data_IF_874499751156
#
_entry.id   IF_874499751156
#
_cell.length_a   1.000
_cell.length_b   1.000
_cell.length_c   1.000
_cell.angle_alpha   90.00
_cell.angle_beta   90.00
_cell.angle_gamma   90.00
#
_symmetry.space_group_name_H-M   'P 1'
#
loop_
_entity.id
_entity.type
_entity.pdbx_description
1 polymer ?
#
# COMPACT_ATOMS: atom_id res chain seq x y z
N UNK A 1 3.75 18.32 4.71
CA UNK A 1 3.67 18.21 3.81
C UNK A 1 3.32 16.13 3.78
N UNK A 2 2.03 16.04 3.67
CA UNK A 2 1.20 15.21 3.54
C UNK A 2 2.05 14.01 2.26
N UNK A 3 2.72 13.00 2.66
CA UNK A 3 2.99 11.98 1.51
C UNK A 3 1.59 11.50 1.27
N UNK A 4 1.42 11.37 -0.16
CA UNK A 4 0.25 10.59 -0.73
C UNK A 4 0.75 9.17 -0.23
N UNK A 5 -0.11 8.38 0.59
CA UNK A 5 0.43 6.88 0.65
C UNK A 5 0.04 6.50 -1.33
N UNK A 6 0.45 5.54 -1.49
CA UNK A 6 -0.63 4.94 -2.47
C UNK A 6 -1.46 4.14 -2.21
N UNK A 7 -2.86 4.76 -2.51
CA UNK A 7 -3.61 3.59 -2.07
C UNK A 7 -3.99 2.63 -1.97
N UNK A 8 -4.71 2.17 -0.52
CA UNK A 8 -5.37 0.69 -0.20
C UNK A 8 -5.47 -0.26 -1.41
N UNK A 9 -4.78 -1.32 -2.27
CA UNK A 9 -4.93 -2.07 -2.73
C UNK A 9 -6.47 -2.26 -3.14
N UNK A 10 -7.14 -1.71 -4.49
CA UNK A 10 -7.83 -2.12 -4.92
C UNK A 10 -8.37 -3.74 -4.98
N UNK A 11 -10.02 -3.86 -4.90
CA UNK A 11 -10.35 -5.42 -4.97
C UNK A 11 -9.78 -6.03 -6.30
N UNK A 12 -8.54 -7.09 -6.64
CA UNK A 12 -8.77 -7.87 -7.36
C UNK A 12 -9.13 -9.41 -7.91
N UNK A 13 -9.93 -9.98 -8.83
CA UNK A 13 -10.35 -10.76 -9.05
C UNK A 13 -9.21 -12.20 -9.47
N UNK A 14 -9.00 -13.29 -8.68
CA UNK A 14 -7.87 -13.94 -8.94
C UNK A 14 -8.42 -14.53 -10.37
N UNK A 15 -6.95 -14.39 -11.13
CA UNK A 15 -6.61 -14.67 -12.70
C UNK A 15 -6.85 -16.07 -12.42
N UNK A 16 -7.39 -16.71 -13.66
CA UNK A 16 -7.44 -18.17 -13.67
C UNK A 16 -6.09 -18.34 -14.22
N UNK A 17 -5.10 -19.37 -13.59
CA UNK A 17 -4.02 -19.74 -14.19
C UNK A 17 -4.02 -20.05 -15.25
N UNK A 18 -3.39 -19.93 -16.92
CA UNK A 18 -2.85 -20.45 -17.67
C UNK A 18 -1.64 -20.60 -17.49
N UNK A 19 -1.35 -21.89 -17.88
CA UNK A 19 0.08 -22.86 -18.54
C UNK A 19 0.78 -22.17 -19.36
N UNK A 20 0.42 -21.52 -20.17
CA UNK A 20 0.63 -20.85 -21.53
C UNK A 20 0.97 -19.58 -21.05
N UNK A 21 0.94 -18.89 -19.94
CA UNK A 21 1.24 -17.59 -19.55
C UNK A 21 2.60 -17.53 -19.51
N UNK A 22 3.39 -16.43 -19.77
CA UNK A 22 4.79 -16.57 -19.60
C UNK A 22 5.01 -16.33 -17.95
N UNK A 23 6.72 -17.12 -18.87
CA UNK A 23 7.26 -17.49 -17.96
C UNK A 23 8.26 -16.62 -17.67
N UNK A 24 9.02 -16.58 -16.40
CA UNK A 24 10.31 -15.55 -16.05
C UNK A 24 11.00 -16.31 -15.07
N UNK A 25 12.21 -15.88 -15.06
CA UNK A 25 13.44 -16.58 -13.94
C UNK A 25 13.91 -15.33 -13.77
N UNK A 26 14.00 -15.03 -12.51
CA UNK A 26 14.87 -14.05 -12.08
C UNK A 26 16.28 -14.44 -11.37
N UNK A 27 17.39 -14.20 -11.58
CA UNK A 27 18.60 -14.90 -10.78
C UNK A 27 19.34 -13.41 -10.40
N UNK A 28 19.52 -14.19 -9.31
CA UNK A 28 20.94 -12.71 -8.96
C UNK A 28 22.27 -13.30 -8.68
N UNK A 29 22.77 -12.87 -9.54
CA UNK A 29 24.56 -13.11 -9.86
C UNK A 29 25.32 -12.19 -8.88
N UNK A 30 25.92 -12.52 -8.30
CA UNK A 30 26.33 -11.24 -7.52
C UNK A 30 25.90 -10.14 -6.92
N UNK A 31 26.18 -8.90 -7.80
CA UNK A 31 25.52 -7.74 -7.64
C UNK A 31 24.40 -7.31 -8.70
N UNK A 32 24.53 -8.62 -9.85
CA UNK A 32 23.71 -8.26 -11.08
C UNK A 32 22.84 -9.40 -10.94
N UNK A 33 21.60 -8.61 -11.94
CA UNK A 33 19.99 -9.71 -11.58
C UNK A 33 19.98 -10.02 -12.83
N UNK A 34 19.74 -11.19 -13.43
CA UNK A 34 19.15 -11.76 -14.51
C UNK A 34 18.02 -12.21 -14.82
N UNK A 35 17.06 -11.60 -15.53
CA UNK A 35 16.32 -11.81 -15.88
C UNK A 35 15.52 -12.62 -17.42
N UNK A 36 15.39 -13.93 -17.47
CA UNK A 36 15.17 -14.78 -18.71
C UNK A 36 13.23 -15.07 -18.92
N UNK A 37 13.04 -14.24 -19.45
CA UNK A 37 11.99 -14.45 -19.77
C UNK A 37 11.53 -15.70 -21.17
N UNK A 38 10.21 -16.78 -20.72
CA UNK A 38 10.07 -17.39 -21.96
C UNK A 38 8.31 -17.24 -22.44
N UNK A 39 8.15 -16.49 -23.49
CA UNK A 39 7.03 -16.41 -23.85
C UNK A 39 6.30 -17.11 -24.54
N UNK A 40 4.88 -18.03 -23.95
CA UNK A 40 4.08 -18.95 -23.99
C UNK A 40 3.62 -19.08 -25.82
N UNK A 41 3.17 -17.81 -26.01
CA UNK A 41 3.03 -17.81 -28.01
C UNK A 41 3.84 -16.72 -28.96
N UNK A 42 3.72 -16.35 -29.95
CA UNK A 42 4.55 -16.02 -30.86
C UNK A 42 3.83 -14.77 -30.87
N UNK A 43 4.22 -13.44 -30.99
CA UNK A 43 3.29 -11.90 -30.99
C UNK A 43 4.54 -10.84 -31.30
N UNK A 44 4.46 -10.13 -32.23
CA UNK A 44 5.52 -9.27 -32.30
C UNK A 44 5.77 -8.08 -31.25
N UNK A 45 4.94 -7.73 -30.43
CA UNK A 45 5.52 -7.27 -29.26
C UNK A 45 4.76 -7.91 -27.89
N UNK A 46 5.62 -7.50 -26.85
CA UNK A 46 5.39 -7.53 -25.33
C UNK A 46 5.52 -6.59 -24.70
N UNK A 47 4.27 -5.63 -23.85
CA UNK A 47 4.02 -4.78 -23.17
C UNK A 47 4.37 -5.47 -21.68
N UNK A 48 5.50 -4.64 -20.92
CA UNK A 48 5.01 -5.04 -19.26
C UNK A 48 3.70 -4.16 -18.61
N UNK A 49 3.37 -4.65 -18.14
CA UNK A 49 1.67 -3.94 -17.21
C UNK A 49 2.53 -3.15 -16.61
N UNK A 50 3.43 -3.20 -15.22
CA UNK A 50 3.91 -1.96 -14.70
C UNK A 50 5.11 -1.30 -15.34
N UNK A 51 4.72 0.03 -15.71
CA UNK A 51 5.14 1.13 -16.66
C UNK A 51 5.67 2.33 -16.41
N UNK A 52 5.11 2.56 -14.84
CA UNK A 52 5.09 3.96 -14.82
C UNK A 52 6.61 4.70 -14.98
N UNK A 53 6.54 6.03 -14.75
CA UNK A 53 7.23 7.02 -15.21
C UNK A 53 8.54 7.30 -13.35
N UNK A 54 9.53 7.62 -13.62
CA UNK A 54 10.13 8.12 -12.29
C UNK A 54 9.09 9.74 -11.95
N UNK A 55 8.80 9.96 -10.85
CA UNK A 55 8.15 10.71 -10.48
C UNK A 55 8.72 12.47 -10.52
N UNK A 56 9.93 12.64 -10.61
CA UNK A 56 10.68 13.67 -10.51
C UNK A 56 10.74 13.75 -12.12
N UNK A 57 11.26 12.84 -13.05
CA UNK A 57 12.10 12.81 -14.19
C UNK A 57 10.98 13.17 -15.09
N UNK A 58 9.69 12.31 -15.00
CA UNK A 58 8.80 11.58 -15.60
C UNK A 58 9.66 10.93 -17.03
N UNK A 59 10.60 9.90 -17.02
CA UNK A 59 11.07 9.26 -17.53
C UNK A 59 11.01 7.86 -17.48
N UNK A 60 10.93 7.36 -18.53
CA UNK A 60 10.64 5.72 -18.09
C UNK A 60 12.18 5.26 -17.81
N UNK A 61 11.81 4.22 -16.43
CA UNK A 61 12.67 3.47 -15.64
C UNK A 61 13.27 2.57 -16.06
N UNK A 62 12.64 1.34 -16.58
CA UNK A 62 12.81 0.13 -17.00
C UNK A 62 13.87 -0.27 -18.45
N UNK A 63 13.93 1.04 -19.06
CA UNK A 63 14.74 0.91 -20.34
C UNK A 63 16.07 1.38 -19.65
N UNK A 64 16.14 2.40 -18.71
CA UNK A 64 17.72 2.90 -18.16
C UNK A 64 18.13 1.58 -17.65
N UNK A 65 17.16 1.07 -16.83
CA UNK A 65 18.20 -0.31 -15.85
C UNK A 65 18.12 -1.78 -16.61
N UNK A 66 16.98 -2.44 -17.32
CA UNK A 66 17.02 -3.27 -17.96
C UNK A 66 17.69 -2.94 -19.33
N UNK A 67 18.73 -4.23 -19.85
CA UNK A 67 19.62 -3.80 -20.67
C UNK A 67 19.15 -5.48 -21.87
N UNK A 68 18.15 -5.42 -22.99
CA UNK A 68 18.47 -6.78 -23.39
C UNK A 68 19.67 -6.64 -24.10
N UNK A 69 20.18 -8.39 -24.03
CA UNK A 69 20.88 -9.20 -24.17
C UNK A 69 20.51 -9.99 -25.58
N UNK A 70 19.86 -10.41 -25.70
CA UNK A 70 18.78 -11.14 -27.09
C UNK A 70 19.37 -10.22 -27.96
N UNK A 71 19.98 -10.69 -29.04
CA UNK A 71 20.23 -10.36 -30.27
C UNK A 71 18.94 -10.19 -31.08
N UNK A 72 18.92 -9.00 -31.80
CA UNK A 72 17.80 -8.73 -32.50
C UNK A 72 16.69 -7.77 -31.86
N UNK A 73 16.30 -7.65 -30.39
CA UNK A 73 15.47 -7.64 -29.45
C UNK A 73 15.74 -6.14 -29.04
N UNK A 74 14.91 -5.70 -28.97
CA UNK A 74 14.71 -4.11 -28.68
C UNK A 74 13.42 -3.87 -27.50
N UNK A 75 14.17 -3.36 -26.19
CA UNK A 75 13.26 -2.57 -25.32
C UNK A 75 13.15 -1.17 -25.73
N UNK A 76 11.68 -0.49 -25.32
CA UNK A 76 11.61 0.86 -25.54
C UNK A 76 10.44 1.39 -25.06
N UNK A 77 9.96 2.58 -24.56
CA UNK A 77 8.90 2.96 -24.63
C UNK A 77 8.01 3.33 -25.99
N UNK A 78 6.74 2.60 -25.59
CA UNK A 78 5.20 3.20 -26.84
C UNK A 78 4.38 3.21 -26.11
N UNK A 79 3.91 4.48 -26.43
CA UNK A 79 2.45 5.30 -25.27
C UNK A 79 2.80 4.91 -23.63
N UNK A 80 1.84 4.63 -23.13
CA UNK A 80 2.28 4.06 -21.64
C UNK A 80 2.94 3.25 -21.26
N UNK A 81 3.65 2.55 -22.14
CA UNK A 81 4.21 0.78 -21.80
C UNK A 81 5.83 0.90 -22.14
N UNK A 82 6.38 0.08 -21.34
CA UNK A 82 7.84 -0.60 -21.96
C UNK A 82 7.69 -1.66 -22.32
N UNK A 83 7.93 -1.73 -23.64
CA UNK A 83 7.95 -3.10 -24.72
C UNK A 83 8.87 -3.31 -25.19
N UNK A 84 8.90 -4.90 -25.46
CA UNK A 84 9.99 -5.72 -25.77
C UNK A 84 9.42 -5.89 -27.38
N UNK A 85 10.11 -5.73 -28.34
CA UNK A 85 10.11 -5.87 -29.59
C UNK A 85 11.01 -6.95 -30.93
N UNK A 86 11.03 -7.54 -32.10
CA UNK A 86 11.83 -8.18 -32.96
C UNK A 86 12.27 -6.33 -33.53
N UNK A 87 13.80 -6.24 -34.37
CA UNK A 87 14.45 -5.29 -34.60
C UNK A 87 13.87 -5.23 -35.88
N UNK A 88 13.46 -6.58 -36.51
CA UNK A 88 12.81 -6.99 -37.80
C UNK A 88 11.65 -6.73 -38.13
N UNK A 89 10.85 -6.51 -36.95
CA UNK A 89 9.34 -6.38 -36.88
C UNK A 89 8.32 -7.82 -36.75
N UNK A 90 9.38 -9.27 -36.94
CA UNK A 90 8.67 -10.04 -36.84
C UNK A 90 8.10 -10.35 -35.63
N UNK A 91 7.95 -11.76 -35.16
CA UNK A 91 7.50 -12.26 -34.01
C UNK A 91 9.25 -11.86 -32.51
N UNK A 92 8.67 -11.86 -31.71
CA UNK A 92 9.63 -11.64 -30.13
C UNK A 92 10.09 -12.92 -30.25
N UNK A 93 11.47 -13.38 -30.51
CA UNK A 93 12.11 -14.75 -29.74
C UNK A 93 11.46 -15.28 -28.44
N UNK A 94 11.25 -16.21 -28.67
CA UNK A 94 10.39 -17.06 -27.27
C UNK A 94 11.18 -17.36 -26.03
N UNK A 95 12.74 -16.93 -26.18
CA UNK A 95 13.61 -16.35 -24.90
C UNK A 95 14.33 -15.00 -25.66
N UNK A 96 14.22 -14.23 -24.36
CA UNK A 96 14.31 -13.03 -24.21
C UNK A 96 15.50 -13.00 -23.03
N UNK A 97 16.82 -12.69 -22.44
CA UNK A 97 17.32 -12.22 -21.53
C UNK A 97 17.17 -10.99 -21.60
N UNK A 98 17.36 -10.08 -20.19
CA UNK A 98 18.06 -8.65 -19.92
C UNK A 98 18.78 -9.16 -18.61
N UNK A 99 19.68 -8.06 -19.04
CA UNK A 99 20.31 -8.08 -17.79
C UNK A 99 19.98 -6.97 -16.67
N UNK A 100 19.97 -6.79 -15.40
CA UNK A 100 19.07 -5.45 -14.91
C UNK A 100 20.23 -5.24 -14.30
N UNK A 101 20.27 -3.45 -13.98
CA UNK A 101 21.28 -3.07 -12.78
C UNK A 101 19.84 -2.04 -12.07
N UNK A 102 19.69 -2.71 -10.76
CA UNK A 102 18.55 -2.13 -9.85
C UNK A 102 19.02 -0.76 -9.16
N UNK A 103 18.35 0.54 -9.71
CA UNK A 103 18.31 1.77 -8.63
C UNK A 103 16.97 2.21 -8.04
N UNK A 104 17.16 2.47 -6.72
CA UNK A 104 16.42 2.83 -5.85
C UNK A 104 15.42 4.36 -6.75
N UNK A 105 14.33 4.74 -7.19
CA UNK A 105 13.71 5.97 -7.25
C UNK A 105 12.28 5.64 -6.79
N UNK A 106 11.43 6.67 -7.51
CA UNK A 106 10.08 7.36 -6.86
C UNK A 106 9.50 7.14 -7.85
N UNK A 107 8.66 6.12 -7.86
CA UNK A 107 7.75 6.26 -9.49
C UNK A 107 6.64 6.89 -9.38
N UNK A 108 5.79 6.84 -9.90
CA UNK A 108 4.26 7.45 -10.20
C UNK A 108 3.13 6.44 -10.04
N UNK A 109 3.11 6.40 -8.80
CA UNK A 109 1.85 5.09 -8.42
C UNK A 109 1.57 3.85 -8.84
N UNK A 110 3.50 3.03 -8.65
CA UNK A 110 3.99 1.98 -8.98
C UNK A 110 4.82 1.35 -7.31
N UNK A 111 4.99 0.44 -7.30
CA UNK A 111 6.48 -0.14 -6.34
C UNK A 111 7.19 -0.21 -7.03
N UNK A 112 8.43 0.63 -6.07
CA UNK A 112 9.40 0.62 -6.78
C UNK A 112 10.47 -0.28 -6.48
N UNK A 113 11.33 -0.50 -6.66
CA UNK A 113 12.82 -1.97 -6.19
C UNK A 113 13.69 -0.87 -5.47
N UNK A 114 13.26 -1.90 -3.84
CA UNK A 114 14.05 -2.01 -2.56
C UNK A 114 15.54 -2.27 -2.83
N UNK A 115 16.71 -0.65 -2.69
CA UNK A 115 17.81 -1.07 -2.58
C UNK A 115 18.13 -1.42 -1.07
N UNK A 116 19.13 -2.84 -1.12
CA UNK A 116 20.00 -2.47 0.10
C UNK A 116 21.40 -2.25 0.25
N UNK A 117 21.80 -1.69 1.27
CA UNK A 117 22.91 -0.83 1.20
C UNK A 117 23.92 -2.27 1.21
N UNK A 118 24.23 -2.97 1.43
CA UNK A 118 24.68 -4.56 1.28
C UNK A 118 24.82 -5.16 0.18
N UNK A 119 23.93 -4.42 -0.66
CA UNK A 119 23.82 -5.13 -2.48
C UNK A 119 22.44 -6.02 -2.39
N UNK A 120 21.61 -6.35 -1.36
CA UNK A 120 20.33 -7.14 -1.55
C UNK A 120 19.49 -6.67 -2.10
N UNK A 121 18.53 -6.91 -2.93
CA UNK A 121 17.37 -6.35 -3.78
C UNK A 121 16.42 -6.65 -3.44
N UNK A 122 15.07 -6.02 -3.06
CA UNK A 122 13.66 -6.60 -2.90
C UNK A 122 12.66 -6.19 -4.48
N UNK A 123 12.71 -7.00 -5.14
CA UNK A 123 11.63 -6.66 -6.10
C UNK A 123 10.38 -7.06 -6.08
N UNK A 124 9.47 -5.64 -6.46
CA UNK A 124 7.65 -6.35 -6.51
C UNK A 124 7.78 -7.50 -7.39
N UNK A 125 6.82 -8.21 -7.05
CA UNK A 125 6.39 -9.13 -7.34
C UNK A 125 5.71 -9.23 -9.17
N UNK A 126 5.06 -8.04 -9.58
CA UNK A 126 3.97 -7.66 -10.75
C UNK A 126 4.86 -7.12 -11.32
N UNK A 127 6.14 -6.41 -10.97
CA UNK A 127 6.84 -6.00 -12.18
C UNK A 127 7.34 -6.78 -13.79
N UNK A 128 7.06 -8.04 -12.85
CA UNK A 128 7.49 -9.18 -14.48
C UNK A 128 6.44 -9.29 -15.34
N UNK A 129 4.86 -8.82 -14.97
CA UNK A 129 3.94 -9.69 -15.58
C UNK A 129 3.80 -8.46 -17.00
N UNK A 130 3.49 -9.28 -18.30
CA UNK A 130 3.75 -8.85 -19.81
C UNK A 130 2.23 -9.22 -20.51
N UNK A 131 1.90 -8.41 -20.86
CA UNK A 131 0.66 -8.60 -22.41
C UNK A 131 1.41 -8.53 -23.86
N UNK A 132 0.72 -9.64 -25.01
CA UNK A 132 1.03 -9.34 -25.92
C UNK A 132 0.33 -8.76 -26.66
N UNK A 133 0.75 -7.97 -27.67
CA UNK A 133 0.19 -6.71 -28.48
C UNK A 133 0.82 -7.12 -30.16
N UNK A 134 -0.25 -7.14 -30.90
CA UNK A 134 -0.28 -7.71 -32.45
C UNK A 134 0.75 -6.39 -33.61
N UNK A 135 1.72 -5.35 -32.67
CA UNK A 135 2.04 -4.22 -33.59
C UNK A 135 2.58 -3.54 -32.62
N UNK A 136 3.49 -2.45 -32.53
CA UNK A 136 4.07 -1.33 -31.82
C UNK A 136 2.71 -0.56 -31.82
N UNK A 137 2.56 0.18 -33.37
CA UNK A 137 1.18 1.04 -33.54
C UNK A 137 0.25 0.90 -32.00
N UNK A 138 -0.54 -0.71 -32.05
CA UNK A 138 -1.24 -1.32 -31.34
C UNK A 138 -1.21 -1.03 -29.56
N UNK A 139 0.80 -0.35 -29.57
CA UNK A 139 0.72 -0.34 -27.87
C UNK A 139 0.90 1.23 -27.41
N UNK A 140 0.79 1.96 -28.95
CA UNK A 140 0.27 3.63 -28.72
C UNK A 140 -1.09 4.11 -28.38
N UNK A 141 -1.79 3.04 -28.68
CA UNK A 141 -3.32 3.19 -28.63
C UNK A 141 -3.57 2.42 -27.25
N UNK A 142 -2.48 1.61 -26.23
CA UNK A 142 -3.60 0.78 -25.29
C UNK A 142 -3.53 1.89 -24.20
N UNK A 143 -5.05 2.13 -23.55
CA UNK A 143 -4.96 3.32 -22.81
C UNK A 143 -3.98 2.92 -21.50
N UNK A 144 -3.72 3.48 -20.28
CA UNK A 144 -3.20 3.60 -18.87
C UNK A 144 -3.80 2.67 -18.38
N UNK A 145 -5.09 2.49 -18.17
CA UNK A 145 -6.23 1.81 -17.17
C UNK A 145 -6.06 0.63 -17.81
N UNK A 146 -6.14 -0.45 -17.72
CA UNK A 146 -5.88 -1.73 -17.99
C UNK A 146 -7.05 -2.45 -17.68
N UNK A 147 -7.76 -1.94 -16.91
CA UNK A 147 -8.88 -2.57 -16.09
C UNK A 147 -10.44 -3.39 -16.94
N UNK A 148 -10.51 -2.38 -17.91
CA UNK A 148 -11.51 -2.80 -19.17
C UNK A 148 -11.40 -3.05 -20.33
N UNK A 149 -9.70 -3.64 -20.52
CA UNK A 149 -8.81 -3.66 -21.60
C UNK A 149 -9.10 -5.20 -21.31
N UNK A 150 -9.49 -6.11 -22.42
CA UNK A 150 -9.04 -7.66 -22.52
C UNK A 150 -7.79 -7.75 -22.92
N UNK A 151 -6.65 -8.12 -22.20
CA UNK A 151 -5.45 -8.45 -22.15
C UNK A 151 -5.09 -9.96 -23.10
N UNK A 152 -4.26 -10.15 -23.82
CA UNK A 152 -3.59 -10.88 -24.45
C UNK A 152 -2.56 -11.37 -23.66
N UNK A 153 -2.59 -12.46 -22.56
CA UNK A 153 -1.51 -11.96 -21.70
C UNK A 153 -1.86 -12.07 -20.34
N UNK A 154 -0.97 -11.92 -19.09
CA UNK A 154 -1.69 -12.16 -18.05
C UNK A 154 -0.49 -12.09 -16.91
N UNK A 155 -1.04 -12.36 -15.66
CA UNK A 155 0.33 -13.18 -14.65
C UNK A 155 1.28 -13.55 -15.06
N UNK A 156 2.31 -13.36 -15.34
CA UNK A 156 3.49 -14.07 -15.39
C UNK A 156 3.93 -14.96 -13.98
N UNK A 157 4.34 -16.16 -14.67
CA UNK A 157 4.88 -17.66 -13.68
C UNK A 157 5.96 -16.77 -13.44
N UNK A 158 6.52 -16.58 -12.38
CA UNK A 158 7.83 -15.93 -11.88
C UNK A 158 8.86 -17.24 -11.21
N UNK A 159 10.22 -17.67 -11.44
CA UNK A 159 10.64 -18.04 -10.71
C UNK A 159 11.71 -17.22 -9.79
N UNK A 160 12.05 -17.41 -8.83
CA UNK A 160 13.22 -16.52 -8.23
C UNK A 160 13.93 -17.50 -8.12
N UNK A 161 15.71 -16.83 -7.76
CA UNK A 161 16.78 -17.62 -7.27
C UNK A 161 17.93 -16.36 -6.92
N UNK A 162 18.81 -16.68 -6.20
CA UNK A 162 20.18 -16.21 -6.34
C UNK A 162 21.36 -17.09 -5.66
N UNK A 163 22.16 -17.40 -6.52
CA UNK A 163 23.54 -18.05 -6.17
C UNK A 163 24.37 -17.88 -5.11
N UNK A 164 23.63 -16.70 -4.40
CA UNK A 164 24.82 -16.99 -2.73
C UNK A 164 23.85 -17.47 -2.25
N UNK A 165 22.00 -17.78 -2.32
CA UNK A 165 21.55 -18.69 -0.85
C UNK A 165 20.17 -18.30 -1.70
N UNK A 166 19.30 -19.03 -0.24
CA UNK A 166 17.26 -18.55 -0.51
C UNK A 166 17.01 -17.41 -0.54
N UNK A 167 15.70 -17.23 -1.34
CA UNK A 167 15.26 -15.63 -1.31
C UNK A 167 14.43 -15.37 -0.21
N UNK A 168 14.01 -14.55 -0.04
CA UNK A 168 13.35 -14.12 1.25
C UNK A 168 11.90 -13.48 0.63
N UNK A 169 10.83 -14.75 1.02
CA UNK A 169 9.57 -13.97 0.77
C UNK A 169 8.39 -14.30 1.90
N UNK A 170 7.46 -13.66 2.11
CA UNK A 170 6.81 -12.95 3.44
C UNK A 170 7.43 -14.19 4.87
N UNK A 171 8.24 -13.51 5.34
CA UNK A 171 8.79 -14.02 5.72
C UNK A 171 10.19 -15.29 6.22
N UNK A 172 9.90 -16.06 4.77
CA UNK A 172 10.52 -16.73 5.11
C UNK A 172 11.69 -17.29 4.00
N UNK A 173 12.93 -17.60 4.61
CA UNK A 173 14.11 -18.03 2.98
C UNK A 173 13.50 -19.21 2.80
N UNK A 174 13.63 -19.36 1.31
CA UNK A 174 13.31 -20.53 0.12
C UNK A 174 14.46 -20.87 -0.95
N UNK A 175 14.77 -22.08 -0.59
CA UNK A 175 15.93 -22.63 -1.82
C UNK A 175 15.44 -22.29 -3.29
N UNK A 176 13.99 -22.72 -3.14
CA UNK A 176 12.86 -22.40 -4.55
C UNK A 176 11.78 -21.48 -4.22
N UNK A 177 11.79 -21.05 -4.80
CA UNK A 177 10.00 -19.63 -5.12
C UNK A 177 9.80 -19.52 -6.13
N UNK A 178 8.02 -20.03 -6.92
CA UNK A 178 7.81 -19.76 -7.72
C UNK A 178 6.69 -18.72 -7.77
N UNK A 179 6.18 -17.61 -7.86
CA UNK A 179 4.77 -16.22 -7.62
C UNK A 179 4.43 -16.75 -9.02
N UNK A 180 2.78 -16.13 -9.11
CA UNK A 180 2.45 -15.90 -10.44
C UNK A 180 1.44 -14.42 -10.19
N UNK A 181 0.23 -14.57 -8.87
CA UNK A 181 -0.25 -13.44 -9.26
C UNK A 181 -0.06 -13.02 -7.50
N UNK A 182 0.73 -13.19 -6.86
CA UNK A 182 1.15 -12.60 -5.22
C UNK A 182 1.44 -11.29 -5.70
N UNK A 183 0.82 -10.45 -4.79
CA UNK A 183 1.23 -8.99 -4.56
C UNK A 183 2.40 -8.87 -3.03
N UNK A 184 3.42 -9.10 -3.19
CA UNK A 184 4.71 -8.68 -2.21
C UNK A 184 6.39 -8.41 -3.01
N UNK A 185 6.81 -8.52 -2.55
CA UNK A 185 8.33 -8.34 -2.28
C UNK A 185 9.11 -9.59 -2.91
N UNK A 186 9.95 -9.63 -3.38
CA UNK A 186 10.57 -10.81 -2.74
C UNK A 186 11.96 -10.31 -2.88
N UNK A 187 13.06 -10.96 -2.04
CA UNK A 187 14.61 -10.33 -1.40
C UNK A 187 15.14 -11.33 -1.77
N UNK A 188 16.02 -10.77 -2.94
CA UNK A 188 17.53 -11.66 -3.23
C UNK A 188 18.59 -10.79 -2.08
N UNK A 189 19.28 -11.75 -2.08
CA UNK A 189 20.47 -11.47 -1.18
C UNK A 189 20.42 -11.57 0.23
N UNK A 190 21.16 -11.42 1.20
CA UNK A 190 21.63 -11.17 2.97
C UNK A 190 21.03 -10.13 3.08
N UNK A 191 19.94 -10.60 3.96
CA UNK A 191 18.70 -9.83 4.86
C UNK A 191 18.53 -10.68 6.18
N UNK A 192 18.58 -9.66 7.64
CA UNK A 192 18.07 -10.14 8.86
C UNK A 192 16.70 -10.07 8.72
N UNK A 193 16.42 -11.43 8.84
CA UNK A 193 14.25 -11.22 9.88
C UNK A 193 14.84 -10.92 11.10
N UNK A 194 14.21 -10.12 11.46
CA UNK A 194 14.55 -9.85 13.24
C UNK A 194 12.98 -10.55 13.34
N UNK A 195 12.32 -11.30 14.32
CA UNK A 195 11.37 -12.07 14.37
C UNK A 195 11.05 -11.36 15.61
N UNK A 196 9.64 -10.52 15.10
CA UNK A 196 8.67 -10.17 16.67
C UNK A 196 7.68 -10.30 16.66
N UNK A 197 7.05 -10.34 17.64
CA UNK A 197 5.43 -10.41 18.53
C UNK A 197 4.63 -9.44 17.26
N UNK A 198 4.16 -9.21 16.20
CA UNK A 198 3.85 -8.65 15.91
C UNK A 198 3.43 -8.45 14.47
N UNK A 199 4.96 -7.84 14.23
CA UNK A 199 5.45 -7.87 13.04
C UNK A 199 7.27 -8.10 13.26
N UNK A 200 7.43 -8.62 12.13
CA UNK A 200 8.68 -8.92 11.89
C UNK A 200 9.54 -8.12 11.35
N UNK A 201 10.93 -7.82 11.35
CA UNK A 201 11.46 -6.55 10.40
C UNK A 201 12.59 -7.06 9.51
N UNK A 202 12.79 -6.04 8.57
CA UNK A 202 13.73 -6.49 7.47
C UNK A 202 14.57 -5.68 7.48
N UNK A 203 15.96 -5.11 7.98
CA UNK A 203 15.90 -3.68 8.37
C UNK A 203 17.46 -3.37 7.35
N UNK A 204 17.55 -2.81 6.70
CA UNK A 204 18.63 -2.44 5.94
C UNK A 204 20.21 -2.11 6.55
N UNK A 205 21.02 -2.53 7.03
CA UNK A 205 22.13 -2.59 7.47
C UNK A 205 22.89 -1.60 7.87
N UNK A 206 22.65 -0.83 7.05
CA UNK A 206 23.53 0.57 7.23
C UNK A 206 22.72 2.14 6.88
N UNK A 207 21.10 1.43 7.65
CA UNK A 207 19.97 2.24 8.25
C UNK A 207 20.60 3.12 9.30
N UNK A 208 20.85 4.89 9.77
CA UNK A 208 20.97 5.43 10.91
C UNK A 208 20.47 4.42 11.69
N UNK A 209 21.08 4.67 12.91
CA UNK A 209 21.59 3.32 14.03
C UNK A 209 19.77 3.52 14.58
N UNK A 210 19.83 4.70 14.83
CA UNK A 210 18.13 5.35 15.95
C UNK A 210 17.06 5.07 15.08
N UNK A 211 16.89 5.01 13.60
CA UNK A 211 15.90 4.41 12.89
C UNK A 211 15.50 3.39 12.96
N UNK A 212 16.95 2.31 13.07
CA UNK A 212 16.63 0.85 12.61
C UNK A 212 16.28 0.45 14.02
N UNK A 213 16.59 1.01 15.25
CA UNK A 213 17.16 1.01 16.93
C UNK A 213 14.98 1.13 16.92
N UNK A 214 14.46 2.58 16.58
CA UNK A 214 13.08 2.79 16.61
C UNK A 214 12.25 1.89 16.19
N UNK A 215 12.54 1.27 14.83
CA UNK A 215 11.45 0.45 14.09
C UNK A 215 11.28 -0.94 15.00
N UNK A 216 12.39 -1.76 15.30
CA UNK A 216 12.94 -2.49 15.63
C UNK A 216 12.03 -2.51 17.25
N UNK A 217 11.94 -1.58 17.60
CA UNK A 217 11.29 -1.68 19.20
C UNK A 217 9.83 -1.51 18.72
N UNK A 218 9.06 -0.46 18.29
CA UNK A 218 7.67 -0.11 17.94
C UNK A 218 7.06 -0.72 16.91
N UNK A 219 7.24 -1.82 16.06
CA UNK A 219 6.90 -2.30 15.04
C UNK A 219 6.29 -3.74 15.74
N UNK A 220 6.79 -4.30 16.73
CA UNK A 220 6.50 -5.47 17.32
C UNK A 220 5.28 -5.16 18.36
N UNK A 221 5.36 -3.85 19.27
CA UNK A 221 4.81 -3.56 20.17
C UNK A 221 3.23 -3.22 19.44
N UNK A 222 3.04 -2.32 18.23
CA UNK A 222 2.11 -1.84 17.59
C UNK A 222 1.37 -3.36 17.20
N UNK A 223 2.11 -4.26 16.07
CA UNK A 223 1.65 -5.32 15.71
C UNK A 223 0.54 -6.73 17.01
N UNK A 224 1.44 -6.53 17.80
CA UNK A 224 1.05 -7.26 19.12
C UNK A 224 -0.36 -6.73 19.79
N UNK A 225 0.03 -4.95 20.17
CA UNK A 225 -1.76 -4.14 20.15
C UNK A 225 -2.83 -4.83 19.59
N UNK A 226 -2.42 -4.40 17.99
CA UNK A 226 -3.53 -4.98 17.12
C UNK A 226 -4.31 -6.31 17.57
N UNK A 227 -3.36 -7.30 17.44
CA UNK A 227 -3.59 -8.70 17.56
C UNK A 227 -4.29 -9.43 19.20
N UNK A 228 -4.23 -8.01 19.96
CA UNK A 228 -4.63 -8.32 21.18
C UNK A 228 -6.07 -8.20 21.32
N UNK A 229 -6.74 -6.76 20.04
CA UNK A 229 -7.63 -6.25 20.16
C UNK A 229 -8.18 -6.99 19.23
N UNK A 230 -8.05 -7.33 18.15
CA UNK A 230 -8.92 -8.52 16.66
C UNK A 230 -8.30 -9.56 16.37
N UNK A 231 -7.51 -10.08 17.38
CA UNK A 231 -7.21 -11.48 17.05
C UNK A 231 -5.93 -11.25 15.63
N UNK A 232 -5.82 -12.44 14.76
CA UNK A 232 -4.59 -12.67 13.90
C UNK A 232 -5.43 -12.38 12.70
N UNK A 233 -4.82 -11.79 11.51
CA UNK A 233 -5.00 -11.08 10.45
C UNK A 233 -5.72 -12.60 9.47
N UNK A 234 -6.78 -12.46 9.01
CA UNK A 234 -7.33 -13.33 8.18
C UNK A 234 -6.69 -14.01 6.94
N UNK A 235 -5.78 -13.33 6.87
CA UNK A 235 -4.75 -14.18 5.30
C UNK A 235 -3.67 -14.49 5.44
N UNK A 236 -3.91 -15.85 6.26
CA UNK A 236 -2.93 -16.75 6.29
C UNK A 236 -1.09 -16.80 6.71
N UNK A 237 -1.24 -17.05 8.05
CA UNK A 237 -0.12 -18.27 7.95
C UNK A 237 0.97 -17.50 8.70
N UNK A 238 1.97 -16.49 8.36
CA UNK A 238 3.02 -15.66 8.62
C UNK A 238 2.77 -14.23 9.54
N UNK A 239 3.97 -14.17 10.29
CA UNK A 239 3.98 -12.78 10.86
C UNK A 239 4.40 -11.66 9.98
N UNK A 240 3.47 -10.66 9.27
CA UNK A 240 3.38 -9.50 8.93
C UNK A 240 4.89 -8.88 9.04
N UNK A 241 5.84 -8.40 7.75
CA UNK A 241 6.88 -7.94 8.05
C UNK A 241 7.10 -6.35 7.77
N UNK A 242 8.09 -5.29 8.27
CA UNK A 242 8.37 -4.44 8.32
C UNK A 242 9.83 -3.96 7.71
N UNK A 243 9.80 -4.05 6.28
CA UNK A 243 10.66 -4.17 5.44
C UNK A 243 11.55 -2.53 4.93
N UNK A 244 12.46 -2.32 5.90
CA UNK A 244 12.86 -1.09 5.40
C UNK A 244 14.51 -0.86 4.56
N UNK A 245 14.25 -0.02 3.77
CA UNK A 245 15.34 0.01 2.83
C UNK A 245 16.00 1.29 2.98
N UNK A 246 17.67 1.70 2.81
CA UNK A 246 18.39 3.10 3.02
C UNK A 246 19.27 3.58 1.50
N UNK A 247 18.59 4.50 1.30
CA UNK A 247 19.00 4.85 -0.51
C UNK A 247 20.33 5.68 -0.34
N UNK A 248 20.90 6.00 1.28
CA UNK A 248 21.83 6.47 1.80
C UNK A 248 21.99 7.95 2.16
N UNK A 249 23.13 9.00 2.72
CA UNK A 249 23.11 10.24 2.96
C UNK A 249 23.22 11.03 1.50
N UNK A 250 22.07 11.55 1.11
CA UNK A 250 21.37 12.37 -0.29
C UNK A 250 21.99 13.99 0.41
N UNK A 251 22.70 14.62 -0.14
CA UNK A 251 22.88 15.77 0.37
C UNK A 251 21.67 16.60 0.34
N UNK A 252 21.39 17.90 1.32
CA UNK A 252 19.81 18.77 1.38
C UNK A 252 18.61 17.84 1.56
N UNK A 253 18.79 16.41 1.49
CA UNK A 253 17.37 15.66 1.52
C UNK A 253 16.78 15.34 2.94
N UNK A 254 15.98 14.92 3.68
CA UNK A 254 14.91 14.50 4.28
C UNK A 254 13.81 13.68 3.66
N UNK A 255 13.71 12.77 3.22
CA UNK A 255 12.97 11.53 2.92
C UNK A 255 12.49 10.48 3.96
N UNK A 256 11.67 9.93 3.62
CA UNK A 256 10.58 8.95 4.83
C UNK A 256 10.01 8.70 3.50
N UNK A 257 9.30 7.45 2.88
CA UNK A 257 8.91 7.14 1.63
C UNK A 257 8.26 5.47 2.58
N UNK A 258 6.96 5.11 1.75
CA UNK A 258 6.47 3.85 2.05
C UNK A 258 5.19 3.52 1.58
N UNK A 259 4.70 1.69 1.68
CA UNK A 259 3.37 1.54 0.67
C UNK A 259 2.80 0.19 2.03
N UNK A 260 1.92 -0.22 1.51
CA UNK A 260 1.74 -1.45 2.25
C UNK A 260 1.27 -2.34 1.49
N UNK A 261 1.61 -3.78 1.14
CA UNK A 261 0.98 -5.03 0.60
C UNK A 261 0.87 -6.23 1.62
N UNK A 262 -0.37 -7.06 0.50
CA UNK A 262 -0.16 -8.27 1.73
C UNK A 262 0.54 -8.66 2.56
N UNK A 263 0.50 -8.73 3.82
CA UNK A 263 1.70 -8.89 4.82
C UNK A 263 2.81 -8.20 4.85
N UNK A 264 3.01 -7.04 4.34
CA UNK A 264 4.12 -6.55 4.20
C UNK A 264 4.06 -4.92 4.05
N UNK A 265 4.53 -4.36 4.99
CA UNK A 265 5.25 -3.06 5.11
C UNK A 265 6.70 -2.73 4.62
N UNK A 266 6.38 -1.86 3.62
CA UNK A 266 7.68 -1.17 2.68
C UNK A 266 8.21 -0.01 3.50
N UNK A 267 8.99 0.56 3.61
CA UNK A 267 9.79 1.75 4.00
C UNK A 267 11.07 2.10 3.57
N UNK A 268 11.15 3.20 2.33
CA UNK A 268 12.51 3.84 2.35
C UNK A 268 12.98 4.86 3.17
N UNK A 269 14.51 5.07 3.50
CA UNK A 269 15.00 6.56 3.69
C UNK A 269 15.56 7.24 3.09
N UNK A 270 15.82 8.28 2.79
CA UNK A 270 16.78 9.18 2.30
C UNK A 270 17.30 10.29 3.03
N UNK A 271 18.51 10.61 2.98
CA UNK A 271 19.22 11.89 2.65
C UNK A 271 19.71 12.23 4.52
N UNK A 272 20.75 13.53 4.52
CA UNK A 272 21.45 13.97 5.52
C UNK A 272 20.20 14.19 6.59
N UNK A 273 18.81 14.88 6.17
CA UNK A 273 18.30 14.81 7.27
C UNK A 273 17.94 14.19 8.04
N UNK A 274 17.62 12.90 7.80
CA UNK A 274 17.55 11.52 8.45
C UNK A 274 19.14 10.61 9.67
N UNK A 275 19.78 10.94 9.18
CA UNK A 275 21.20 10.79 9.59
C UNK A 275 21.26 10.55 11.26
N UNK A 276 20.58 11.77 11.59
CA UNK A 276 20.46 12.04 13.20
C UNK A 276 18.98 11.99 13.41
N UNK A 277 18.73 12.16 14.84
CA UNK A 277 17.54 11.77 15.72
C UNK A 277 16.76 12.87 15.29
N UNK A 278 15.46 12.76 14.82
CA UNK A 278 14.53 13.91 14.35
C UNK A 278 13.29 13.39 14.97
N UNK A 279 12.31 14.10 16.04
CA UNK A 279 10.88 14.15 16.55
C UNK A 279 10.06 13.46 15.52
N UNK A 280 10.22 14.54 14.26
CA UNK A 280 9.08 14.58 12.74
C UNK A 280 9.41 13.04 12.49
N UNK A 281 10.96 12.84 11.97
CA UNK A 281 10.33 11.36 11.35
C UNK A 281 10.26 10.36 12.11
N UNK A 282 10.89 10.50 13.52
CA UNK A 282 10.36 8.91 14.33
C UNK A 282 8.50 9.23 14.61
N UNK A 283 8.03 9.83 14.73
CA UNK A 283 6.77 9.78 14.89
C UNK A 283 6.37 9.42 13.90
N UNK A 284 6.49 10.78 12.83
CA UNK A 284 5.64 9.65 11.22
C UNK A 284 6.18 8.46 11.28
N UNK A 285 7.53 7.98 11.32
CA UNK A 285 8.04 6.16 11.73
C UNK A 285 6.66 5.37 12.48
N UNK A 286 6.25 6.23 13.28
CA UNK A 286 5.38 5.09 13.93
C UNK A 286 4.46 4.95 13.70
N UNK A 287 3.49 6.28 13.48
CA UNK A 287 2.44 7.11 12.82
C UNK A 287 2.14 5.67 11.51
N UNK A 288 3.09 5.70 10.26
CA UNK A 288 3.27 4.78 9.27
C UNK A 288 2.92 3.69 9.10
N UNK A 289 3.76 3.00 10.37
CA UNK A 289 3.80 1.56 10.89
C UNK A 289 2.13 1.12 11.79
N UNK A 290 2.05 2.12 12.37
CA UNK A 290 0.19 1.95 12.78
C UNK A 290 -0.49 2.10 11.48
N UNK A 291 -0.67 2.75 11.21
CA UNK A 291 -1.60 3.18 10.08
C UNK A 291 -1.58 1.70 8.86
N UNK A 292 0.04 1.68 8.20
CA UNK A 292 -0.25 0.20 7.37
C UNK A 292 -0.05 -1.21 8.20
N UNK A 293 0.22 -0.60 9.32
CA UNK A 293 0.07 -2.28 10.18
C UNK A 293 -1.59 -2.79 10.39
N UNK A 294 -2.48 -1.34 10.47
CA UNK A 294 -4.05 -1.41 10.28
C UNK A 294 -4.54 -2.25 9.39
N UNK A 295 -4.11 -2.19 8.42
CA UNK A 295 -4.82 -2.62 6.74
C UNK A 295 -4.20 -3.90 6.89
N UNK A 296 -3.62 -4.71 7.72
CA UNK A 296 -4.05 -6.47 7.90
C UNK A 296 -4.92 -6.79 8.32
N UNK A 297 -5.70 -6.15 8.73
CA UNK A 297 -7.35 -6.32 9.38
C UNK A 297 -8.52 -5.68 8.21
N UNK A 298 -8.15 -3.95 8.24
CA UNK A 298 -8.57 -3.34 7.08
C UNK A 298 -8.18 -3.03 6.11
N UNK A 299 -8.55 -3.76 5.12
CA UNK A 299 -7.76 -4.18 3.84
C UNK A 299 -7.33 -5.05 2.52
N UNK A 300 -6.96 -6.35 4.26
CA UNK A 300 -6.72 -7.63 3.83
C UNK A 300 -8.12 -8.43 4.28
N UNK A 301 -7.88 -8.56 5.28
CA UNK A 301 -8.76 -9.57 6.14
C UNK A 301 -10.49 -9.14 5.83
N UNK A 302 -10.38 -8.12 5.51
CA UNK A 302 -11.62 -6.97 4.85
C UNK A 302 -11.32 -6.20 4.24
N UNK A 303 -11.90 -6.38 2.81
CA UNK A 303 -12.01 -4.75 1.76
C UNK A 303 -12.92 -4.06 1.67
N UNK A 304 -13.31 -2.69 0.78
CA UNK A 304 -14.11 -2.42 0.70
C UNK A 304 -14.73 -2.79 -0.52
N UNK A 305 -15.90 -2.64 -0.48
CA UNK A 305 -16.72 -3.36 -2.04
C UNK A 305 -16.25 -2.32 -3.27
N UNK A 306 -16.08 -1.20 -3.03
CA UNK A 306 -15.81 0.05 -4.05
C UNK A 306 -15.35 0.59 -3.71
N UNK A 307 -14.18 1.37 -4.89
CA UNK A 307 -13.32 2.49 -4.64
C UNK A 307 -13.32 3.73 -3.84
N UNK A 308 -14.90 4.09 -4.32
CA UNK A 308 -15.64 5.30 -3.88
C UNK A 308 -16.03 5.04 -1.63
N UNK A 309 -15.63 3.76 -1.26
CA UNK A 309 -16.24 3.36 0.45
C UNK A 309 -14.91 3.25 0.52
N UNK A 310 -13.33 3.56 0.05
CA UNK A 310 -12.07 3.46 0.95
C UNK A 310 -12.17 4.15 1.93
N UNK A 311 -12.83 4.97 2.50
CA UNK A 311 -13.10 5.96 3.52
C UNK A 311 -13.49 4.58 4.78
N UNK A 312 -14.10 3.70 4.75
CA UNK A 312 -14.13 2.69 5.12
C UNK A 312 -12.56 1.86 5.71
N UNK A 313 -11.61 1.96 5.14
CA UNK A 313 -10.35 1.28 5.31
C UNK A 313 -9.60 2.58 6.15
N UNK A 314 -9.38 3.48 5.06
CA UNK A 314 -8.08 4.82 5.24
C UNK A 314 -8.69 5.45 6.34
N UNK A 315 -9.27 6.05 6.41
CA UNK A 315 -10.02 6.56 7.93
C UNK A 315 -10.21 5.55 9.29
N UNK A 316 -10.54 4.09 9.01
CA UNK A 316 -10.53 3.05 10.01
C UNK A 316 -9.33 3.24 10.26
N UNK A 317 -8.09 3.17 9.12
CA UNK A 317 -6.62 2.79 9.62
C UNK A 317 -6.38 3.58 10.58
N UNK A 318 -6.03 5.18 10.16
CA UNK A 318 -5.93 6.28 10.45
C UNK A 318 -6.56 5.94 12.79
N UNK A 319 -8.14 5.64 12.65
CA UNK A 319 -8.01 5.63 14.12
C UNK A 319 -7.66 4.70 14.50
N UNK A 320 -7.32 3.78 14.11
CA UNK A 320 -6.60 2.14 14.74
C UNK A 320 -5.13 2.89 15.25
N UNK A 321 -3.98 3.91 14.00
CA UNK A 321 -3.13 3.99 14.68
C UNK A 321 -2.64 5.04 15.80
N UNK A 322 -3.74 6.13 15.50
CA UNK A 322 -4.11 7.03 17.02
C UNK A 322 -4.65 6.76 17.79
N UNK A 323 -4.74 5.81 18.01
CA UNK A 323 -4.94 4.75 19.25
C UNK A 323 -4.37 3.32 19.59
N UNK A 324 -3.59 2.76 18.96
CA UNK A 324 -2.47 2.23 19.30
C UNK A 324 -0.98 3.53 19.62
N UNK A 325 -0.70 4.18 18.92
CA UNK A 325 0.11 5.35 19.49
C UNK A 325 0.34 5.60 20.71
N UNK A 326 -1.09 5.91 21.04
CA UNK A 326 -1.72 6.70 22.41
C UNK A 326 -1.63 5.68 23.58
N UNK A 327 -1.53 4.16 23.12
CA UNK A 327 -2.02 3.09 24.18
C UNK A 327 -0.53 3.13 24.32
N UNK A 328 0.76 2.92 23.15
CA UNK A 328 1.85 2.50 23.71
C UNK A 328 2.79 3.63 23.85
N UNK A 329 2.25 5.01 23.70
CA UNK A 329 2.95 6.07 24.07
C UNK A 329 1.69 7.15 24.77
N UNK A 330 1.81 7.38 25.75
CA UNK A 330 0.76 8.38 26.91
C UNK A 330 1.14 9.95 26.16
N UNK A 331 2.46 9.92 26.28
CA UNK A 331 2.97 11.27 25.89
C UNK A 331 2.44 12.02 23.97
N UNK A 332 2.00 11.32 23.33
CA UNK A 332 1.52 10.98 22.01
C UNK A 332 0.18 12.19 21.87
N UNK A 333 -0.28 13.20 21.32
CA UNK A 333 -0.76 13.93 20.88
C UNK A 333 -2.25 13.73 20.32
N UNK A 334 -2.56 12.36 20.59
CA UNK A 334 -4.09 11.92 19.45
C UNK A 334 -4.94 13.11 19.32
N UNK A 335 -4.97 13.87 20.31
CA UNK A 335 -6.23 14.44 20.15
C UNK A 335 -5.81 15.87 18.85
N UNK A 336 -4.72 16.38 18.96
CA UNK A 336 -4.19 17.21 18.17
C UNK A 336 -4.50 16.35 16.74
N UNK A 337 -4.00 15.31 16.68
CA UNK A 337 -3.90 14.24 15.04
C UNK A 337 -5.33 14.20 14.70
N UNK A 338 -6.27 13.69 15.50
CA UNK A 338 -7.56 13.59 15.72
C UNK A 338 -8.52 14.79 15.12
N UNK A 339 -8.27 16.21 15.41
CA UNK A 339 -7.99 17.85 15.22
C UNK A 339 -8.27 17.74 13.79
N UNK A 340 -6.94 17.03 13.32
CA UNK A 340 -6.78 17.59 11.95
C UNK A 340 -7.59 16.87 10.89
N UNK A 341 -7.77 15.43 11.31
CA UNK A 341 -9.10 14.61 10.81
C UNK A 341 -10.31 14.95 10.40
N UNK A 342 -10.58 15.91 11.44
CA UNK A 342 -12.07 16.16 11.75
C UNK A 342 -12.04 18.02 10.75
N UNK A 343 -11.15 18.54 10.79
CA UNK A 343 -11.21 20.28 9.84
C UNK A 343 -10.64 19.82 8.96
N UNK A 344 -10.18 18.72 8.48
CA UNK A 344 -10.08 18.32 6.97
C UNK A 344 -11.16 17.96 6.35
N UNK A 345 -11.63 16.88 7.11
CA UNK A 345 -13.21 16.50 6.67
C UNK A 345 -14.25 17.66 6.90
N UNK A 346 -14.08 18.40 7.34
CA UNK A 346 -15.03 19.74 7.35
C UNK A 346 -14.98 20.55 6.50
N UNK A 347 -13.89 20.76 5.68
CA UNK A 347 -13.18 21.52 4.41
C UNK A 347 -13.68 20.88 3.22
N UNK A 348 -13.20 19.53 3.63
CA UNK A 348 -13.64 18.78 1.93
C UNK A 348 -14.74 18.18 2.08
N UNK A 349 -15.60 17.94 3.08
CA UNK A 349 -17.32 17.24 2.58
C UNK A 349 -18.28 18.50 2.23
N UNK A 350 -17.11 19.46 1.82
CA UNK A 350 -18.30 20.57 1.37
C UNK A 350 -18.88 19.78 -0.34
N UNK A 351 -18.55 18.99 -0.74
CA UNK A 351 -18.67 18.03 -2.33
C UNK A 351 -18.92 16.48 -1.68
N UNK A 352 -19.63 15.64 -2.17
CA UNK A 352 -19.46 14.47 -2.07
C UNK A 352 -17.89 14.04 -1.68
N UNK A 353 -18.12 13.00 -0.64
CA UNK A 353 -16.65 12.13 -0.31
C UNK A 353 -16.72 10.99 -0.79
N UNK A 354 -17.30 10.40 -1.36
CA UNK A 354 -17.77 9.38 -2.28
C UNK A 354 -16.79 9.65 -3.64
N UNK A 355 -17.34 11.15 -4.05
CA UNK A 355 -16.58 11.26 -5.33
C UNK A 355 -15.02 11.94 -5.20
N UNK A 356 -14.77 11.82 -4.50
CA UNK A 356 -13.60 12.61 -3.76
C UNK A 356 -12.10 11.77 -4.80
N UNK A 357 -12.15 10.36 -5.30
CA UNK A 357 -10.72 10.15 -5.45
C UNK A 357 -11.16 10.79 -7.14
N UNK A 358 -11.97 10.83 -7.85
CA UNK A 358 -12.15 11.17 -8.96
C UNK A 358 -11.87 12.78 -9.52
N UNK A 359 -11.67 13.80 -8.38
CA UNK A 359 -11.34 15.21 -8.09
C UNK A 359 -9.78 14.97 -7.58
N UNK A 360 -9.38 14.00 -7.39
CA UNK A 360 -7.72 13.73 -7.15
C UNK A 360 -7.76 14.46 -5.01
N UNK A 361 -8.88 13.86 -4.49
CA UNK A 361 -8.75 14.61 -3.45
C UNK A 361 -9.32 13.41 -2.03
N UNK A 362 -8.15 12.88 -2.55
CA UNK A 362 -7.91 11.58 -1.81
C UNK A 362 -8.33 10.87 0.06
N UNK A 363 -7.53 12.72 0.41
CA UNK A 363 -7.52 12.91 1.87
C UNK A 363 -9.22 13.30 2.21
N UNK A 364 -9.84 12.98 1.71
CA UNK A 364 -11.41 13.20 2.43
C UNK A 364 -11.51 11.92 2.69
N UNK A 365 -11.28 11.06 2.44
CA UNK A 365 -11.07 8.95 2.60
C UNK A 365 -11.00 8.69 3.89
N UNK A 366 -9.47 9.53 3.88
CA UNK A 366 -8.83 9.38 5.24
C UNK A 366 -9.59 10.70 6.60
N UNK A 367 -9.97 11.45 5.85
CA UNK A 367 -10.15 12.78 7.16
C UNK A 367 -11.80 11.95 7.49
N UNK A 368 -12.53 12.19 6.79
CA UNK A 368 -14.26 11.70 7.08
C UNK A 368 -14.01 10.29 7.57
N UNK A 369 -12.98 9.23 7.07
CA UNK A 369 -13.36 7.86 7.33
C UNK A 369 -13.44 8.06 8.85
N UNK A 370 -12.20 8.82 9.21
CA UNK A 370 -11.49 9.10 10.77
C UNK A 370 -12.85 9.48 11.24
N UNK A 371 -13.86 10.58 10.81
CA UNK A 371 -14.77 11.21 11.55
C UNK A 371 -15.55 10.26 12.00
N UNK A 372 -15.93 9.09 11.14
CA UNK A 372 -16.96 8.27 11.07
C UNK A 372 -16.64 7.09 11.79
N UNK A 373 -15.38 6.75 11.74
CA UNK A 373 -15.06 6.25 13.12
C UNK A 373 -15.25 6.51 14.14
N UNK A 374 -14.59 8.11 14.57
CA UNK A 374 -14.31 8.28 15.62
C UNK A 374 -16.51 8.49 16.03
N UNK A 375 -17.40 8.49 15.51
CA UNK A 375 -18.58 8.70 15.68
C UNK A 375 -18.79 7.35 15.89
N UNK A 376 -18.57 6.20 15.24
CA UNK A 376 -18.79 4.54 16.11
C UNK A 376 -18.31 4.02 17.02
N UNK A 377 -16.79 4.62 17.04
CA UNK A 377 -16.33 4.65 18.56
C UNK A 377 -17.23 5.07 19.94
N UNK A 378 -17.86 6.45 19.48
CA UNK A 378 -18.47 7.22 20.14
C UNK A 378 -19.98 6.29 20.77
N UNK A 379 -20.27 5.57 20.10
CA UNK A 379 -21.42 4.79 20.06
C UNK A 379 -21.45 3.60 20.50
N UNK A 380 -20.16 3.05 20.41
CA UNK A 380 -19.60 1.65 21.03
C UNK A 380 -19.34 1.77 22.82
N UNK A 381 -18.80 3.10 22.97
CA UNK A 381 -18.40 3.40 24.11
C UNK A 381 -19.85 3.96 24.81
N UNK A 382 -20.75 4.53 24.66
CA UNK A 382 -21.98 4.44 25.30
C UNK A 382 -23.22 3.35 25.31
N UNK A 383 -22.80 2.35 24.31
CA UNK A 383 -23.69 1.03 24.48
C UNK A 383 -22.97 0.48 25.36
N UNK A 384 -21.44 -0.45 25.14
CA UNK A 384 -20.83 -1.15 26.10
C UNK A 384 -19.92 -0.68 27.21
N UNK A 385 -19.27 0.93 26.87
CA UNK A 385 -18.08 1.42 27.25
C UNK A 385 -16.89 0.69 26.68
N UNK A 386 -17.19 0.41 25.45
CA UNK A 386 -15.98 -0.45 24.21
C UNK A 386 -15.41 1.23 23.65
N UNK A 387 -14.39 0.29 22.78
CA UNK A 387 -13.93 1.34 21.35
C UNK A 387 -14.10 1.25 20.19
N UNK A 388 -13.18 1.60 19.52
CA UNK A 388 -12.95 1.75 17.63
C UNK A 388 -12.68 -0.24 17.95
N UNK A 389 -11.65 -0.70 18.24
CA UNK A 389 -11.73 -1.86 17.82
C UNK A 389 -12.85 -3.03 18.68
N UNK A 390 -13.63 -2.72 19.66
CA UNK A 390 -15.30 -3.33 19.53
C UNK A 390 -16.06 -3.17 18.84
N UNK A 391 -16.02 -1.78 18.20
CA UNK A 391 -16.81 -1.75 17.01
C UNK A 391 -16.62 -2.61 15.56
N UNK A 392 -15.59 -2.43 15.49
CA UNK A 392 -14.48 -3.21 14.52
C UNK A 392 -14.49 -4.83 14.21
N UNK A 393 -14.56 -5.59 15.42
CA UNK A 393 -14.28 -6.57 15.49
C UNK A 393 -15.52 -7.43 14.60
N UNK A 394 -16.85 -7.16 14.83
CA UNK A 394 -17.81 -8.03 14.36
C UNK A 394 -17.88 -7.59 13.01
N UNK A 395 -17.22 -6.23 12.15
CA UNK A 395 -17.10 -6.10 10.79
C UNK A 395 -16.27 -7.00 10.22
N UNK A 396 -15.08 -7.20 10.80
CA UNK A 396 -13.89 -8.34 10.10
C UNK A 396 -14.20 -9.55 9.99
N UNK A 397 -15.57 -10.16 10.24
CA UNK A 397 -15.91 -11.60 10.01
C UNK A 397 -16.60 -11.40 8.71
N UNK A 398 -16.60 -10.54 7.96
CA UNK A 398 -17.24 -10.49 6.65
C UNK A 398 -16.88 -12.02 5.68
N UNK A 399 -17.84 -13.34 5.03
CA UNK A 399 -17.90 -13.94 4.56
C UNK A 399 -16.85 -14.13 3.56
N UNK A 400 -16.94 -13.30 2.38
CA UNK A 400 -16.73 -13.16 1.12
C UNK A 400 -15.09 -11.84 1.43
N UNK A 401 -14.98 -11.66 2.59
CA UNK A 401 -14.13 -10.51 2.86
C UNK A 401 -14.34 -9.22 2.46
N UNK A 402 -15.00 -8.92 2.40
CA UNK A 402 -15.63 -7.40 1.43
C UNK A 402 -16.50 -6.64 2.42
N UNK A 403 -16.31 -5.60 3.23
CA UNK A 403 -17.20 -4.94 4.17
C UNK A 403 -17.51 -3.49 3.40
N UNK A 404 -19.11 -3.81 3.02
CA UNK A 404 -19.78 -2.94 1.89
C UNK A 404 -20.36 -1.58 3.07
N UNK A 405 -20.38 -0.63 2.01
CA UNK A 405 -20.69 1.13 3.27
C UNK A 405 -22.05 0.24 4.07
N UNK A 406 -23.17 -0.45 3.37
CA UNK A 406 -23.95 -1.42 3.83
C UNK A 406 -24.12 -1.90 5.08
N UNK A 407 -23.43 -2.70 5.40
CA UNK A 407 -22.79 -3.60 6.49
C UNK A 407 -22.00 -2.86 7.59
N UNK A 408 -21.28 -1.89 6.70
CA UNK A 408 -20.56 -0.63 7.88
C UNK A 408 -21.56 0.36 8.58
N UNK A 409 -22.37 0.98 7.97
CA UNK A 409 -23.48 1.85 8.06
C UNK A 409 -24.90 0.86 9.07
N UNK A 410 -25.24 -0.66 8.79
CA UNK A 410 -25.84 -1.53 9.42
C UNK A 410 -25.61 -1.26 10.92
N UNK A 411 -23.98 -1.49 10.74
CA UNK A 411 -22.97 -1.69 11.90
C UNK A 411 -23.44 -0.37 12.88
N UNK A 412 -22.98 0.77 12.48
CA UNK A 412 -23.52 1.83 13.12
C UNK A 412 -24.61 2.27 13.49
N UNK A 413 -25.59 1.83 12.95
CA UNK A 413 -27.19 1.81 13.47
C UNK A 413 -27.46 1.03 14.69
N UNK A 414 -26.93 -0.30 14.55
CA UNK A 414 -27.11 -1.54 15.03
C UNK A 414 -26.61 -1.35 16.51
N UNK A 415 -25.18 -0.44 16.52
CA UNK A 415 -24.55 -0.16 17.94
C UNK A 415 -25.25 0.96 18.44
N UNK A 416 -25.55 2.05 17.68
CA UNK A 416 -26.38 3.82 18.19
C UNK A 416 -27.55 3.59 18.40
N UNK A 417 -28.45 2.54 17.91
CA UNK A 417 -29.40 2.15 17.97
C UNK A 417 -30.42 3.50 17.72
N UNK A 418 -29.73 4.40 16.21
CA UNK A 418 -29.96 5.89 15.81
C UNK A 418 -29.81 5.51 14.82
N UNK A 419 -30.67 5.18 14.09
CA UNK A 419 -30.84 5.42 12.24
C UNK A 419 -30.65 6.64 11.58
N UNK A 420 -30.87 7.81 12.20
CA UNK A 420 -30.14 9.34 12.19
C UNK A 420 -28.67 9.28 11.70
N UNK A 421 -27.97 8.73 12.65
CA UNK A 421 -26.66 9.13 12.47
C UNK A 421 -25.95 8.22 10.88
N UNK A 422 -26.73 7.00 10.28
CA UNK A 422 -26.55 6.78 9.34
C UNK A 422 -26.85 7.73 8.32
N UNK A 423 -28.01 8.53 8.32
CA UNK A 423 -28.39 9.72 7.52
C UNK A 423 -27.58 10.66 7.25
N UNK A 424 -27.20 11.05 8.35
CA UNK A 424 -25.46 12.35 8.47
C UNK A 424 -24.42 11.86 7.37
N UNK A 425 -24.06 10.49 7.47
CA UNK A 425 -22.99 9.83 6.85
C UNK A 425 -23.09 10.06 5.90
N UNK A 426 -24.70 9.48 5.50
CA UNK A 426 -24.63 9.42 3.83
C UNK A 426 -24.69 10.37 3.01
N UNK A 427 -25.11 11.50 3.79
CA UNK A 427 -25.48 13.12 3.49
C UNK A 427 -23.88 13.46 2.72
N UNK A 428 -22.86 13.10 3.92
CA UNK A 428 -21.78 13.84 3.92
C UNK A 428 -20.77 13.04 2.58
N UNK A 429 -21.26 11.74 2.40
CA UNK A 429 -21.07 10.38 1.10
C UNK A 429 -21.41 10.92 0.15
N UNK A 430 -22.72 11.35 -0.31
CA UNK A 430 -23.27 11.17 -1.28
C UNK A 430 -23.84 12.94 -1.79
N UNK A 431 -23.85 13.64 -1.09
CA UNK A 431 -24.35 15.24 -1.39
C UNK A 431 -23.12 16.31 -1.12
N UNK A 432 -22.37 15.88 0.21
CA UNK A 432 -21.64 16.86 1.31
C UNK A 432 -22.32 17.65 1.65
N UNK A 433 -22.23 18.93 2.16
CA UNK A 433 -22.99 19.46 2.89
C UNK A 433 -22.54 21.23 2.40
N UNK A 434 -23.21 22.12 3.35
CA UNK A 434 -23.18 23.62 2.75
C UNK A 434 -22.30 24.05 3.92
N UNK A 435 -22.42 23.18 4.95
CA UNK A 435 -21.94 23.79 6.72
C UNK A 435 -21.82 22.32 7.26
N UNK A 436 -20.46 21.40 6.38
CA UNK A 436 -20.27 20.16 7.32
C UNK A 436 -19.53 20.16 8.58
N UNK A 437 -19.12 21.29 8.74
CA UNK A 437 -18.82 21.46 10.59
C UNK A 437 -20.41 21.12 11.67
N UNK A 438 -21.55 21.86 11.10
CA UNK A 438 -22.93 21.40 11.74
C UNK A 438 -23.09 19.75 11.66
N UNK A 439 -22.58 19.10 10.10
CA UNK A 439 -23.30 17.70 10.46
C UNK A 439 -22.14 16.46 11.37
N UNK A 440 -20.87 17.06 11.45
CA UNK A 440 -20.02 16.59 12.22
C UNK A 440 -20.01 16.74 13.78
N UNK A 441 -21.01 18.21 13.82
CA UNK A 441 -21.09 17.91 15.78
C UNK A 441 -22.60 17.44 15.85
N UNK A 442 -23.39 17.29 14.97
CA UNK A 442 -24.58 16.49 15.08
C UNK A 442 -24.24 14.92 15.61
N UNK A 443 -23.48 14.46 14.58
CA UNK A 443 -22.99 13.19 14.80
C UNK A 443 -22.20 13.24 16.22
N UNK A 444 -21.27 14.16 16.32
CA UNK A 444 -20.35 14.05 17.74
C UNK A 444 -21.31 13.93 18.70
N UNK A 445 -22.27 14.93 18.63
CA UNK A 445 -23.29 15.23 19.80
C UNK A 445 -24.34 13.89 20.55
N UNK A 446 -24.69 12.94 19.23
CA UNK A 446 -25.35 11.85 19.24
C UNK A 446 -24.66 10.84 19.77
N UNK A 447 -23.44 10.90 19.42
CA UNK A 447 -22.50 9.60 19.71
C UNK A 447 -21.84 10.09 20.47
N UNK A 448 -21.21 11.40 22.01
CA UNK A 448 -21.00 10.84 23.15
C UNK A 448 -19.25 11.29 22.73
N UNK A 449 -18.97 12.01 21.48
CA UNK A 449 -17.81 12.29 21.22
C UNK A 449 -17.54 13.83 21.84
N UNK A 450 -16.69 13.92 22.64
CA UNK A 450 -16.29 14.71 23.58
C UNK A 450 -15.93 16.27 22.61
N UNK A 451 -16.80 17.31 22.23
CA UNK A 451 -16.43 18.33 21.82
C UNK A 451 -16.59 20.03 21.98
N UNK A 452 -16.77 20.87 21.90
CA UNK A 452 -17.05 22.06 21.92
C UNK A 452 -17.18 22.96 20.47
N UNK A 453 -17.79 23.74 20.14
CA UNK A 453 -18.18 24.83 18.69
C UNK A 453 -17.34 26.05 19.52
N UNK A 454 -16.42 26.12 18.55
CA UNK A 454 -15.36 27.74 18.38
C UNK A 454 -15.71 28.36 17.12
N UNK A 455 -16.36 29.30 16.91
CA UNK A 455 -16.46 29.90 15.73
C UNK A 455 -17.06 29.30 14.40
N UNK A 456 -18.33 28.37 15.07
CA UNK A 456 -19.02 27.12 13.69
C UNK A 456 -17.97 26.12 13.63
N UNK A 457 -16.54 25.95 14.19
CA UNK A 457 -15.66 24.87 14.05
C UNK A 457 -15.63 23.91 14.96
N UNK A 458 -16.05 22.84 14.65
CA UNK A 458 -16.01 21.16 15.67
C UNK A 458 -14.06 21.37 16.35
N UNK A 459 -14.28 21.20 17.70
CA UNK A 459 -12.58 20.90 18.34
C UNK A 459 -13.14 20.46 19.81
N UNK A 460 -12.09 19.35 19.51
CA UNK A 460 -12.25 17.94 20.07
C UNK A 460 -11.12 18.58 21.60
N UNK A 461 -12.11 18.01 22.45
CA UNK A 461 -11.88 17.66 23.89
C UNK A 461 -10.96 17.07 24.21
#
# INVERSE_FOLDING_TARGET
MGGACAAGPAPHRPAVLDESGPQVTVTRTGDRLVVDYRFGRDAPVWAFMDSALETDTRQPWRPRQWTVETPGVVMERRGHYDIVRSADGGPVPREVRFRVTPKAMDLEAEYPTLLFSNGAVALPTRQLDVFALDSVQAAEVVPDDLNRVKLDGGPSRVTWRDDSGPVLFNGRRRDALTTTDERSYVLLGEATVTPGQGLSTVIDPNLPPWIGEEIRDFAPHVGQYYRDRLGAPGAGGDTPIVMVAWNGPTERMTSMGGSVLPGLIVMSFEGRGVTTPQAEIRERSRWFIGHEGAHFWLGQTVRYQFADEAWITEGGADLMAVRALKALDPAYDARNELQSEVDDCADLAKRPVAQAGARGEHRAYYACGAVFALAAEGAQRQRTGGDWFDFLKPLLRQPDGVLSREEWLSGLTRVSRDPSLRGDVERLLDQGAADPSAVIARLFQRTGVAFRLVDGRVVLN
#
